data_IF_560917432462
#
_entry.id   IF_560917432462
#
_cell.length_a   1.000
_cell.length_b   1.000
_cell.length_c   1.000
_cell.angle_alpha   90.00
_cell.angle_beta   90.00
_cell.angle_gamma   90.00
#
_symmetry.space_group_name_H-M   'P 1'
#
loop_
_entity.id
_entity.type
_entity.pdbx_description
1 polymer ?
#
# COMPACT_ATOMS: atom_id res chain seq x y z
N UNK A 1 -7.51 -30.00 2.52
CA UNK A 1 -7.33 -30.19 1.65
C UNK A 1 -6.18 -28.76 1.59
N UNK A 2 -6.06 -27.53 1.98
CA UNK A 2 -5.40 -26.64 1.77
C UNK A 2 -3.99 -26.97 2.06
N UNK A 3 -3.75 -27.54 3.52
CA UNK A 3 -2.75 -27.93 4.07
C UNK A 3 -1.97 -29.30 3.56
N UNK A 4 -2.75 -30.42 3.37
CA UNK A 4 -2.26 -31.08 2.72
C UNK A 4 -1.85 -30.97 0.68
N UNK A 5 -2.26 -29.74 0.04
CA UNK A 5 -1.54 -29.35 -0.69
C UNK A 5 -0.27 -28.65 -0.41
N UNK A 6 0.02 -27.78 0.43
CA UNK A 6 1.08 -26.93 0.74
C UNK A 6 2.40 -27.69 1.63
N UNK A 7 1.62 -28.97 1.79
CA UNK A 7 2.66 -30.43 2.48
C UNK A 7 3.15 -31.00 0.96
N UNK A 8 2.71 -31.03 -0.27
CA UNK A 8 3.02 -31.77 -1.32
C UNK A 8 3.42 -30.66 -2.28
N UNK A 9 3.10 -29.41 -2.13
CA UNK A 9 3.54 -28.50 -3.56
C UNK A 9 5.16 -28.77 -3.83
N UNK A 10 5.86 -28.17 -5.09
CA UNK A 10 6.64 -28.29 -5.13
C UNK A 10 7.15 -27.07 -4.93
N UNK A 11 8.74 -26.75 -4.87
CA UNK A 11 9.47 -25.61 -4.65
C UNK A 11 9.11 -24.51 -5.48
N UNK A 12 9.08 -24.41 -6.79
CA UNK A 12 8.29 -23.89 -7.81
C UNK A 12 6.97 -23.30 -7.55
N UNK A 13 5.85 -24.02 -6.83
CA UNK A 13 4.72 -23.96 -7.07
C UNK A 13 4.56 -22.13 -5.44
N UNK A 14 5.53 -22.39 -4.78
CA UNK A 14 5.27 -22.44 -3.52
C UNK A 14 6.09 -20.74 -4.14
N UNK A 15 7.22 -21.06 -4.82
CA UNK A 15 7.77 -19.49 -5.14
C UNK A 15 7.36 -18.66 -6.09
N UNK A 16 6.00 -19.46 -7.02
CA UNK A 16 5.10 -18.77 -7.97
C UNK A 16 3.82 -17.86 -6.96
N UNK A 17 4.02 -18.99 -5.74
CA UNK A 17 2.57 -18.44 -4.94
C UNK A 17 2.98 -17.04 -4.01
N UNK A 18 4.19 -16.99 -3.55
CA UNK A 18 5.14 -16.18 -2.84
C UNK A 18 5.25 -14.74 -3.88
N UNK A 19 5.71 -14.64 -5.46
CA UNK A 19 5.88 -13.52 -6.06
C UNK A 19 4.58 -13.27 -6.17
N UNK A 20 3.33 -13.78 -6.22
CA UNK A 20 1.87 -13.52 -6.37
C UNK A 20 1.49 -12.67 -5.02
N UNK A 21 2.17 -12.86 -4.03
CA UNK A 21 1.67 -12.43 -2.59
C UNK A 21 2.38 -11.03 -2.88
N UNK A 22 4.11 -10.76 -2.99
CA UNK A 22 4.61 -9.81 -3.25
C UNK A 22 3.69 -8.83 -4.09
N UNK A 23 3.98 -9.57 -5.46
CA UNK A 23 3.08 -8.75 -6.42
C UNK A 23 1.98 -7.69 -5.83
N UNK A 24 0.97 -8.67 -5.36
CA UNK A 24 -0.46 -7.84 -4.42
C UNK A 24 -0.11 -6.55 -3.59
N UNK A 25 0.70 -7.49 -2.78
CA UNK A 25 1.21 -5.94 -1.58
C UNK A 25 1.99 -4.81 -2.15
N UNK A 26 2.95 -5.61 -3.28
CA UNK A 26 3.61 -3.85 -4.10
C UNK A 26 2.98 -3.32 -4.71
N UNK A 27 2.21 -3.89 -5.65
CA UNK A 27 0.83 -3.04 -6.33
C UNK A 27 -0.22 -1.88 -5.40
N UNK A 28 -0.25 -2.55 -4.45
CA UNK A 28 -1.36 -1.82 -3.16
C UNK A 28 -0.01 -1.16 -2.11
N UNK A 29 1.10 -1.15 -2.22
CA UNK A 29 1.71 -0.29 -1.51
C UNK A 29 2.40 1.14 -2.31
N UNK A 30 2.38 0.80 -4.02
CA UNK A 30 2.46 1.57 -5.24
C UNK A 30 1.18 2.76 -4.75
N UNK A 31 0.00 2.31 -5.13
CA UNK A 31 -1.07 2.76 -4.94
C UNK A 31 -1.06 3.84 -3.73
N UNK A 32 -0.85 3.05 -2.67
CA UNK A 32 -0.95 4.16 -1.16
C UNK A 32 0.27 5.04 -1.17
N UNK A 33 1.35 5.09 -1.84
CA UNK A 33 2.58 5.79 -2.05
C UNK A 33 1.69 7.20 -2.48
N UNK A 34 0.45 7.49 -3.35
CA UNK A 34 -0.57 8.40 -3.31
C UNK A 34 -0.80 9.28 -2.38
N UNK A 35 -0.70 8.68 -1.13
CA UNK A 35 -1.36 9.85 0.33
C UNK A 35 -0.38 10.50 0.82
N UNK A 36 1.30 9.55 0.41
CA UNK A 36 2.25 10.47 0.58
C UNK A 36 2.90 11.63 -0.11
N UNK A 37 2.79 11.35 -1.38
CA UNK A 37 2.96 12.05 -2.29
C UNK A 37 1.33 13.29 -2.44
N UNK A 38 0.13 13.30 -2.02
CA UNK A 38 -0.09 14.48 -1.32
C UNK A 38 -0.08 15.26 -0.86
N UNK A 39 0.70 14.88 0.27
CA UNK A 39 1.19 15.57 2.03
C UNK A 39 2.21 16.29 1.30
N UNK A 40 2.80 16.20 0.55
CA UNK A 40 4.50 16.77 0.38
C UNK A 40 3.64 17.67 -0.93
N UNK A 41 2.72 17.67 -1.62
CA UNK A 41 2.00 18.62 -2.49
C UNK A 41 1.49 19.99 -1.63
N UNK A 42 0.75 19.78 -0.22
CA UNK A 42 -0.09 20.43 0.27
C UNK A 42 0.60 21.69 0.43
N UNK A 43 1.75 22.34 0.53
CA UNK A 43 1.84 23.41 0.94
C UNK A 43 2.59 24.02 -0.50
N UNK A 44 2.57 23.18 -2.06
CA UNK A 44 2.48 23.87 -3.43
C UNK A 44 1.31 24.27 -3.86
N UNK A 45 -0.07 23.45 -3.80
CA UNK A 45 -1.61 23.85 -4.08
C UNK A 45 -2.23 24.19 -3.78
N UNK A 46 -2.17 23.82 -2.13
CA UNK A 46 -3.12 24.48 -1.36
C UNK A 46 -2.85 25.58 -0.46
N UNK A 47 -3.35 27.31 -0.69
CA UNK A 47 -2.95 28.25 -0.67
C UNK A 47 -3.60 29.14 0.55
N UNK A 48 -4.65 28.90 0.90
CA UNK A 48 -5.48 29.27 1.85
C UNK A 48 -5.77 27.99 3.05
N UNK A 49 -6.31 28.45 4.30
CA UNK A 49 -6.16 26.97 5.25
C UNK A 49 -7.46 26.34 4.71
N UNK A 50 -8.38 26.81 4.27
CA UNK A 50 -9.43 25.76 3.92
C UNK A 50 -9.26 25.23 2.69
N UNK A 51 -8.06 25.37 1.56
CA UNK A 51 -7.73 24.55 0.90
C UNK A 51 -6.86 23.26 1.40
N UNK A 52 -6.00 23.77 2.49
CA UNK A 52 -5.09 22.49 3.02
C UNK A 52 -6.12 22.08 4.06
N UNK A 53 -6.80 22.65 4.44
CA UNK A 53 -8.09 21.53 5.05
C UNK A 53 -8.54 20.48 3.75
N UNK A 54 -9.38 20.99 2.73
CA UNK A 54 -9.81 20.18 1.91
C UNK A 54 -8.81 19.04 1.49
N UNK A 55 -7.39 19.63 1.09
CA UNK A 55 -6.24 18.38 0.96
C UNK A 55 -6.18 17.27 1.79
N UNK A 56 -6.04 17.98 3.16
CA UNK A 56 -5.57 17.19 4.21
C UNK A 56 -6.91 16.00 4.55
N UNK A 57 -8.30 16.32 4.69
CA UNK A 57 -9.45 15.79 4.76
C UNK A 57 -9.74 14.61 3.27
N UNK A 58 -9.11 14.84 1.71
CA UNK A 58 -9.25 13.88 1.09
C UNK A 58 -7.88 13.14 1.05
N UNK A 59 -6.82 13.48 1.63
CA UNK A 59 -5.43 12.67 2.07
C UNK A 59 -6.06 11.71 3.58
N UNK A 60 -6.84 12.21 4.27
CA UNK A 60 -7.23 11.29 5.11
C UNK A 60 -6.22 11.00 6.35
N UNK A 61 -6.40 10.52 7.44
CA UNK A 61 -5.48 9.87 8.54
C UNK A 61 -4.78 8.42 8.22
N UNK A 62 -4.76 8.47 6.69
CA UNK A 62 -4.41 6.87 6.35
C UNK A 62 -3.16 6.73 5.73
N UNK A 63 -2.45 7.06 6.42
CA UNK A 63 -0.67 7.16 6.68
C UNK A 63 -0.59 5.52 7.38
N UNK A 64 -1.37 4.87 8.22
CA UNK A 64 -1.27 3.67 8.87
C UNK A 64 -1.07 3.00 7.89
N UNK A 65 -2.20 2.57 7.35
CA UNK A 65 -2.24 2.03 6.19
C UNK A 65 -1.50 1.49 5.02
N UNK A 66 -0.54 2.65 4.97
CA UNK A 66 0.63 2.75 3.94
C UNK A 66 2.25 2.23 4.47
N UNK A 67 2.05 2.59 5.91
CA UNK A 67 3.32 2.31 6.49
C UNK A 67 3.11 0.43 7.24
N UNK A 68 2.22 0.14 7.35
CA UNK A 68 1.80 -1.14 7.66
C UNK A 68 1.64 -2.17 6.13
N UNK A 69 1.28 -1.45 5.18
CA UNK A 69 1.76 -2.39 4.13
C UNK A 69 3.46 -2.12 3.40
N UNK A 70 4.06 -1.33 4.14
CA UNK A 70 5.38 -0.85 3.48
C UNK A 70 6.59 -1.77 4.28
N UNK A 71 6.10 -2.35 5.97
CA UNK A 71 6.19 -3.17 6.76
C UNK A 71 6.11 -4.06 6.53
N UNK A 72 5.20 -4.76 5.80
CA UNK A 72 4.49 -6.03 5.45
C UNK A 72 5.28 -6.22 4.28
N UNK A 73 5.79 -5.48 3.15
CA UNK A 73 6.07 -5.76 2.03
C UNK A 73 7.68 -6.25 2.30
#
# INVERSE_FOLDING_TARGET
MIAYWLETATLAQLQGLWWFLCSVLGSLLIFLFFVQGGQTLLWQVAKTEMEKSLVINSLGKKWELTFTTLVTF
#
